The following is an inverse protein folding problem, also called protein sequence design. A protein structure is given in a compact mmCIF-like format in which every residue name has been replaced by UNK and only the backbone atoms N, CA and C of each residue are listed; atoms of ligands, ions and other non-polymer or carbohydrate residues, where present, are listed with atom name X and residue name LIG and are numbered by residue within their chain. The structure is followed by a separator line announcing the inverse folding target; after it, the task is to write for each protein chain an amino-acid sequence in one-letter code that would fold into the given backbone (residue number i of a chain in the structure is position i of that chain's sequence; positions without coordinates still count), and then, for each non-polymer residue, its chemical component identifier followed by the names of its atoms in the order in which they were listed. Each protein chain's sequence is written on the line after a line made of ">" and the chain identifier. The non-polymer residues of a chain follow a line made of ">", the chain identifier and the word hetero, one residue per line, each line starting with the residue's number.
data_IF_170945513762
#
_entry.id   IF_170945513762
#
_cell.length_a   1.000
_cell.length_b   1.000
_cell.length_c   1.000
_cell.angle_alpha   90.00
_cell.angle_beta   90.00
_cell.angle_gamma   90.00
#
_symmetry.space_group_name_H-M   'P 1'
#
loop_
_entity.id
_entity.type
_entity.pdbx_description
1 polymer ?
#
# COMPACT_ATOMS: atom_id res chain seq x y z
N UNK A 1 -8.02 -0.26 20.89
CA UNK A 1 -8.63 -1.48 19.63
C UNK A 1 -7.99 -1.33 18.69
N UNK A 2 -7.08 -1.61 17.86
CA UNK A 2 -6.91 -1.32 16.43
C UNK A 2 -8.00 -0.78 15.50
N UNK A 3 -7.67 -0.02 14.54
CA UNK A 3 -8.69 0.50 13.63
C UNK A 3 -7.85 -0.37 12.29
N UNK A 4 -9.20 -0.87 11.93
CA UNK A 4 -9.17 -1.66 10.69
C UNK A 4 -9.59 -1.22 9.33
N UNK A 5 -8.59 -1.18 8.26
CA UNK A 5 -9.38 -0.91 6.77
C UNK A 5 -9.59 -1.93 5.98
N UNK A 6 -10.42 -2.14 5.11
CA UNK A 6 -10.29 -3.16 3.77
C UNK A 6 -9.86 -2.94 2.80
N UNK A 7 -8.44 -3.51 2.27
CA UNK A 7 -8.10 -3.54 1.01
C UNK A 7 -9.66 -4.10 -0.10
N UNK A 8 -9.45 -3.18 -0.57
CA UNK A 8 -10.88 -3.61 -1.80
C UNK A 8 -10.24 -4.30 -2.95
N UNK A 9 -8.72 -4.22 -3.25
CA UNK A 9 -8.15 -4.36 -4.54
C UNK A 9 -8.42 -6.37 -4.36
N UNK A 10 -8.30 -6.81 -3.23
CA UNK A 10 -8.05 -8.69 -2.07
C UNK A 10 -8.88 -8.84 -2.09
N UNK A 11 -10.36 -7.65 -1.33
CA UNK A 11 -11.30 -8.35 -0.73
C UNK A 11 -12.58 -7.67 -1.95
N UNK A 12 -13.66 -8.65 -1.95
CA UNK A 12 -14.92 -8.08 -2.17
C UNK A 12 -14.84 -8.26 -3.74
N UNK A 13 -13.54 -9.02 -4.10
CA UNK A 13 -13.26 -8.74 -5.89
C UNK A 13 -14.07 -9.34 -6.69
N UNK A 14 -15.44 -10.24 -6.42
CA UNK A 14 -16.41 -10.92 -7.24
C UNK A 14 -17.84 -9.44 -7.44
N UNK A 15 -17.35 -8.46 -6.59
CA UNK A 15 -18.27 -6.96 -7.00
C UNK A 15 -17.42 -6.07 -7.96
N UNK A 16 -18.39 -5.36 -9.11
CA UNK A 16 -17.94 -3.93 -9.26
C UNK A 16 -17.32 -3.47 -8.35
N UNK A 17 -16.45 -2.58 -8.98
CA UNK A 17 -15.39 -1.84 -8.29
C UNK A 17 -16.28 -0.61 -7.47
N UNK A 18 -17.19 0.08 -8.10
CA UNK A 18 -17.85 0.90 -7.40
C UNK A 18 -18.53 0.12 -6.54
N UNK A 19 -18.77 -0.57 -6.38
CA UNK A 19 -19.64 -1.41 -5.19
C UNK A 19 -19.05 -2.04 -3.94
N UNK A 20 -17.76 -1.74 -4.16
CA UNK A 20 -17.04 -2.91 -3.01
C UNK A 20 -17.06 -1.71 -1.97
N UNK A 21 -16.40 -0.52 -2.18
CA UNK A 21 -16.79 0.49 -0.93
C UNK A 21 -18.49 0.12 -0.13
N UNK A 22 -19.31 0.03 -0.68
CA UNK A 22 -20.90 0.21 0.13
C UNK A 22 -20.41 -1.43 1.02
N UNK A 23 -20.29 -2.34 0.47
CA UNK A 23 -20.39 -3.68 0.36
C UNK A 23 -18.54 -4.03 1.85
N UNK A 24 -17.99 -3.35 2.25
CA UNK A 24 -17.01 -2.84 3.34
C UNK A 24 -17.69 -2.15 4.16
N UNK A 25 -18.62 -1.18 3.82
CA UNK A 25 -19.43 -0.46 5.19
C UNK A 25 -20.19 -0.87 5.02
N UNK A 26 -21.11 -2.33 4.38
CA UNK A 26 -22.14 -3.56 4.99
C UNK A 26 -21.67 -4.11 5.99
N UNK A 27 -20.43 -4.19 6.12
CA UNK A 27 -19.44 -5.33 6.19
C UNK A 27 -19.03 -4.74 8.29
N UNK A 28 -18.79 -3.37 8.29
CA UNK A 28 -18.98 -2.68 9.57
C UNK A 28 -17.18 -1.89 9.44
N UNK A 29 -16.97 -1.52 8.04
CA UNK A 29 -15.73 -1.04 8.38
C UNK A 29 -15.95 0.34 7.59
N UNK A 30 -15.22 1.34 8.38
CA UNK A 30 -14.72 2.83 7.88
C UNK A 30 -14.21 3.22 7.10
N UNK A 31 -12.58 2.18 7.04
CA UNK A 31 -12.16 2.65 6.33
C UNK A 31 -11.71 1.28 4.69
N UNK A 32 -11.64 2.20 3.55
CA UNK A 32 -11.00 1.06 2.54
C UNK A 32 -9.65 1.69 2.18
N UNK A 33 -9.04 0.76 0.93
CA UNK A 33 -7.61 1.05 0.63
C UNK A 33 -7.90 0.49 -0.85
N UNK A 34 -7.07 0.69 -1.78
CA UNK A 34 -6.80 0.43 -2.94
C UNK A 34 -5.73 -0.02 -3.75
N UNK A 35 -5.37 -0.60 -4.13
CA UNK A 35 -4.48 -0.70 -5.35
C UNK A 35 -4.92 0.39 -6.51
N UNK A 36 -4.07 0.81 -7.08
CA UNK A 36 -4.69 1.53 -8.91
C UNK A 36 -6.16 0.93 -9.07
N UNK A 37 -6.88 1.80 -8.85
CA UNK A 37 -8.26 0.92 -9.36
C UNK A 37 -8.48 1.06 -10.92
N UNK A 38 -7.81 1.53 -11.69
CA UNK A 38 -7.81 1.90 -13.72
C UNK A 38 -7.18 1.48 -14.18
N UNK A 39 -6.48 0.21 -13.84
CA UNK A 39 -5.63 -0.61 -14.46
C UNK A 39 -4.61 -0.48 -15.13
N UNK A 40 -4.39 -0.70 -16.26
CA UNK A 40 -3.09 0.02 -16.80
C UNK A 40 -2.72 1.45 -17.52
N UNK A 41 -4.33 1.95 -17.36
CA UNK A 41 -4.61 3.85 -17.37
C UNK A 41 -3.73 4.67 -16.61
N UNK A 42 -2.89 5.02 -16.55
CA UNK A 42 -2.16 6.36 -15.56
C UNK A 42 -3.18 7.39 -15.47
N UNK A 43 -4.11 8.02 -16.75
CA UNK A 43 -4.77 8.80 -16.35
C UNK A 43 -5.87 8.86 -17.02
N UNK A 44 -7.03 8.38 -16.06
CA UNK A 44 -8.22 8.03 -16.63
C UNK A 44 -8.80 8.92 -16.98
N UNK A 45 -10.11 9.39 -17.22
CA UNK A 45 -11.08 9.86 -17.67
C UNK A 45 -11.97 10.76 -16.14
N UNK A 46 -11.96 12.05 -16.51
CA UNK A 46 -12.86 12.17 -15.30
C UNK A 46 -14.21 11.87 -14.65
N UNK A 47 -15.33 11.33 -15.88
CA UNK A 47 -16.04 10.49 -15.31
C UNK A 47 -15.71 9.05 -14.54
N UNK A 48 -14.59 8.86 -14.79
CA UNK A 48 -14.47 7.51 -14.29
C UNK A 48 -13.86 7.48 -12.91
N UNK A 49 -12.70 8.67 -12.60
CA UNK A 49 -12.76 9.39 -11.54
C UNK A 49 -13.17 9.67 -10.29
N UNK A 50 -14.66 10.80 -11.18
CA UNK A 50 -15.84 11.38 -10.02
C UNK A 50 -16.75 9.94 -9.85
N UNK A 51 -16.90 8.61 -10.38
CA UNK A 51 -17.76 7.56 -10.32
C UNK A 51 -17.22 6.67 -8.83
N UNK A 52 -15.85 6.96 -9.17
CA UNK A 52 -14.84 5.94 -7.57
C UNK A 52 -15.12 7.05 -6.38
N UNK A 53 -14.81 8.64 -6.77
CA UNK A 53 -14.53 9.51 -5.59
C UNK A 53 -16.38 9.51 -5.16
N UNK A 54 -16.95 9.31 -6.27
CA UNK A 54 -18.76 9.31 -5.57
C UNK A 54 -19.26 8.14 -4.69
N UNK A 55 -18.52 7.05 -5.33
CA UNK A 55 -18.69 5.69 -4.71
C UNK A 55 -18.00 5.54 -3.50
N UNK A 56 -16.51 6.26 -3.12
CA UNK A 56 -16.51 6.20 -1.54
C UNK A 56 -17.23 6.95 -0.88
N UNK A 57 -17.71 7.79 -0.79
CA UNK A 57 -18.08 9.41 -0.32
C UNK A 57 -19.77 8.71 -0.11
N UNK A 58 -20.29 7.92 -1.15
CA UNK A 58 -21.62 7.58 -0.85
C UNK A 58 -21.89 6.49 0.18
N UNK A 59 -20.97 5.63 -0.14
CA UNK A 59 -20.52 4.44 1.08
C UNK A 59 -20.16 5.22 2.53
N UNK A 60 -20.03 6.57 2.55
CA UNK A 60 -19.19 6.81 4.22
C UNK A 60 -18.69 6.20 4.75
N UNK A 61 -17.35 5.86 4.16
CA UNK A 61 -15.70 5.09 4.28
C UNK A 61 -15.08 6.18 4.13
N UNK A 62 -14.17 6.01 4.39
CA UNK A 62 -12.78 6.92 4.36
C UNK A 62 -11.47 6.23 3.33
N UNK A 63 -11.78 6.87 2.20
CA UNK A 63 -10.25 5.78 1.73
C UNK A 63 -8.61 6.54 2.33
N UNK A 64 -8.20 5.67 3.24
CA UNK A 64 -7.16 5.39 3.94
C UNK A 64 -6.07 4.89 3.22
N UNK A 65 -5.58 4.25 2.28
CA UNK A 65 -4.55 4.38 1.15
C UNK A 65 -5.37 3.85 -0.53
N UNK A 66 -4.32 4.31 -1.06
CA UNK A 66 -4.27 4.19 -2.69
C UNK A 66 -2.86 4.37 -2.84
N UNK A 67 -2.98 3.30 -4.12
CA UNK A 67 -1.51 2.83 -4.77
C UNK A 67 -1.71 4.15 -5.71
N UNK A 68 -0.48 4.54 -6.28
CA UNK A 68 -0.07 5.17 -7.61
C UNK A 68 0.04 3.91 -8.45
N UNK A 69 -0.48 4.01 -10.11
CA UNK A 69 -0.17 3.07 -11.19
C UNK A 69 0.68 1.74 -10.64
N UNK A 70 0.24 0.72 -10.14
CA UNK A 70 0.89 -0.56 -9.99
C UNK A 70 1.28 -1.53 -10.99
N UNK A 71 0.08 -1.89 -11.63
CA UNK A 71 0.03 -2.97 -12.60
C UNK A 71 0.46 -2.53 -14.18
N UNK A 72 1.75 -2.97 -14.74
CA UNK A 72 1.85 -3.49 -15.57
C UNK A 72 1.68 -4.97 -15.85
N UNK A 73 1.65 -5.85 -17.18
CA UNK A 73 1.67 -6.66 -17.21
C UNK A 73 3.49 -7.18 -16.67
N UNK A 74 3.20 -8.48 -15.81
CA UNK A 74 4.24 -8.52 -15.21
C UNK A 74 4.82 -7.39 -14.05
N UNK A 75 4.45 -6.44 -13.61
CA UNK A 75 5.25 -5.26 -12.83
C UNK A 75 4.86 -5.67 -11.49
N UNK A 76 5.18 -5.02 -10.88
CA UNK A 76 5.29 -4.48 -9.02
C UNK A 76 5.75 -3.85 -8.69
N UNK A 77 5.00 -2.16 -9.36
CA UNK A 77 4.62 -1.06 -9.17
C UNK A 77 5.97 -0.37 -10.64
N UNK A 78 6.23 1.10 -10.76
CA UNK A 78 6.66 1.72 -11.78
C UNK A 78 7.92 2.65 -11.58
N UNK A 79 7.94 2.86 -10.30
CA UNK A 79 8.68 3.96 -9.31
C UNK A 79 10.52 3.48 -10.09
N UNK A 80 10.66 2.58 -10.42
CA UNK A 80 12.27 2.39 -10.96
C UNK A 80 12.46 1.99 -12.31
N UNK A 81 11.18 1.96 -12.90
CA UNK A 81 10.92 1.27 -14.41
C UNK A 81 11.31 1.93 -15.60
N UNK A 82 12.66 2.20 -15.81
CA UNK A 82 12.75 3.31 -17.21
C UNK A 82 11.88 3.44 -18.09
N UNK A 83 11.25 2.36 -18.46
CA UNK A 83 10.42 2.31 -20.00
C UNK A 83 9.20 3.21 -19.45
N UNK A 84 8.95 2.83 -18.24
CA UNK A 84 7.64 3.46 -17.75
C UNK A 84 7.81 4.78 -16.76
N UNK A 85 8.61 5.46 -16.96
CA UNK A 85 8.75 6.88 -16.22
C UNK A 85 7.78 7.60 -16.86
N UNK A 86 6.98 8.00 -18.02
CA UNK A 86 6.53 8.73 -18.05
C UNK A 86 4.86 7.98 -17.45
N UNK A 87 4.66 7.44 -17.30
CA UNK A 87 3.25 6.52 -17.04
C UNK A 87 3.27 6.96 -15.43
N UNK A 88 4.07 6.64 -15.19
CA UNK A 88 4.32 6.80 -13.85
C UNK A 88 4.22 8.19 -13.23
N UNK A 89 5.09 9.09 -13.63
CA UNK A 89 4.85 10.36 -13.95
C UNK A 89 3.66 11.39 -14.14
N UNK A 90 2.98 11.17 -14.86
CA UNK A 90 1.66 11.82 -15.35
C UNK A 90 0.80 10.45 -14.63
N UNK A 91 0.98 9.50 -13.90
CA UNK A 91 -0.02 9.30 -13.21
C UNK A 91 -0.03 10.16 -11.41
N UNK A 92 0.59 10.82 -11.27
CA UNK A 92 1.36 11.82 -9.70
C UNK A 92 0.05 12.50 -9.47
N UNK A 93 -0.33 13.30 -10.60
CA UNK A 93 -0.75 14.60 -10.10
C UNK A 93 -2.58 13.69 -10.64
N UNK A 94 -3.31 12.91 -11.10
CA UNK A 94 -3.95 12.14 -10.98
C UNK A 94 -4.49 11.62 -9.75
N UNK A 95 -3.17 10.35 -9.12
CA UNK A 95 -3.42 9.81 -8.24
C UNK A 95 -3.39 11.09 -6.69
N UNK A 96 -2.79 12.03 -6.84
CA UNK A 96 -3.03 13.11 -5.85
C UNK A 96 -4.65 13.83 -5.68
N UNK A 97 -4.64 14.00 -6.93
CA UNK A 97 -5.78 14.69 -7.25
C UNK A 97 -6.88 13.73 -6.37
N UNK A 98 -7.13 12.34 -6.84
CA UNK A 98 -7.96 11.75 -5.77
C UNK A 98 -8.13 11.34 -4.52
N UNK A 99 -6.75 11.96 -4.18
CA UNK A 99 -6.08 11.78 -2.39
C UNK A 99 -6.93 12.78 -2.05
N UNK A 100 -7.07 13.93 -2.49
CA UNK A 100 -7.46 15.42 -2.26
C UNK A 100 -8.35 15.58 -1.92
N UNK A 101 -9.30 14.97 -3.32
CA UNK A 101 -10.98 14.81 -3.05
C UNK A 101 -11.70 13.83 -1.96
N UNK A 102 -11.17 12.90 -1.87
CA UNK A 102 -11.81 11.46 -0.83
C UNK A 102 -10.83 11.86 0.44
N UNK A 103 -9.79 12.82 0.38
CA UNK A 103 -9.04 13.37 1.79
C UNK A 103 -7.85 11.58 2.11
N UNK A 104 -7.89 10.98 1.31
CA UNK A 104 -7.03 9.73 1.41
C UNK A 104 -5.56 10.37 1.87
N UNK A 105 -4.50 9.86 2.66
CA UNK A 105 -3.08 10.70 3.20
C UNK A 105 -2.30 9.68 3.65
N UNK A 106 -2.21 8.44 2.47
CA UNK A 106 -1.52 7.30 2.19
C UNK A 106 -1.33 6.99 0.90
N UNK A 107 -0.64 7.68 0.10
CA UNK A 107 -0.42 7.35 -1.31
C UNK A 107 1.01 5.93 -1.39
N UNK A 108 0.82 4.79 -1.86
CA UNK A 108 1.50 3.88 -2.21
C UNK A 108 2.64 3.70 -3.36
N UNK A 109 3.55 3.47 -3.65
CA UNK A 109 4.50 3.85 -4.60
C UNK A 109 5.96 2.38 -4.45
N UNK A 110 4.80 1.77 -4.97
CA UNK A 110 5.53 0.36 -5.19
C UNK A 110 7.10 0.69 -6.13
N UNK A 111 8.23 0.22 -5.58
CA UNK A 111 9.35 0.05 -6.44
C UNK A 111 9.55 0.11 -7.62
N UNK A 112 8.90 -1.16 -8.10
CA UNK A 112 8.85 -1.79 -9.68
C UNK A 112 9.93 -2.67 -9.41
N UNK A 113 10.05 -3.58 -10.33
CA UNK A 113 10.90 -5.21 -10.71
C UNK A 113 11.99 -4.38 -11.17
N UNK A 114 13.13 -5.51 -11.16
CA UNK A 114 14.26 -5.15 -11.76
C UNK A 114 14.13 -5.42 -13.42
N UNK A 115 14.81 -4.73 -14.41
CA UNK A 115 14.95 -4.64 -15.81
C UNK A 115 15.97 -5.57 -16.37
N UNK A 116 15.47 -6.68 -17.10
CA UNK A 116 16.94 -7.47 -17.09
C UNK A 116 17.69 -6.56 -18.28
N UNK A 117 18.44 -6.24 -18.45
CA UNK A 117 19.43 -5.40 -19.39
C UNK A 117 19.51 -3.98 -19.17
N UNK A 118 18.84 -3.85 -17.57
CA UNK A 118 19.08 -1.90 -17.34
C UNK A 118 20.18 -2.40 -15.93
N UNK A 119 21.22 -1.47 -16.11
CA UNK A 119 21.72 -1.06 -15.08
C UNK A 119 21.19 -0.85 -13.34
N UNK A 120 21.26 -1.78 -12.33
CA UNK A 120 20.12 -2.00 -11.22
C UNK A 120 20.45 -0.49 -10.37
N UNK A 121 21.64 0.20 -10.34
CA UNK A 121 22.25 1.68 -10.03
C UNK A 121 21.21 2.54 -10.48
N UNK A 122 21.47 2.63 -11.98
CA UNK A 122 20.63 3.60 -12.56
C UNK A 122 19.33 3.44 -12.47
N UNK A 123 18.38 2.30 -12.20
CA UNK A 123 17.23 2.20 -11.37
C UNK A 123 16.94 2.34 -10.39
N UNK A 124 17.91 2.33 -9.13
CA UNK A 124 17.91 2.83 -7.88
C UNK A 124 17.60 4.33 -8.32
N UNK A 125 18.78 5.29 -9.02
CA UNK A 125 18.47 6.45 -9.04
C UNK A 125 17.43 7.13 -9.73
N UNK A 126 16.73 6.59 -10.29
CA UNK A 126 15.23 6.94 -11.11
C UNK A 126 14.50 6.61 -9.56
N UNK A 127 14.59 5.83 -9.44
CA UNK A 127 13.52 5.55 -8.20
C UNK A 127 13.65 6.65 -7.10
N UNK A 128 14.62 6.94 -6.75
CA UNK A 128 14.73 8.25 -5.59
C UNK A 128 14.77 9.65 -6.72
N UNK A 129 14.38 9.62 -7.98
CA UNK A 129 13.88 10.91 -8.39
C UNK A 129 12.33 11.01 -8.36
N UNK A 130 11.96 9.76 -9.37
CA UNK A 130 10.37 9.73 -9.19
C UNK A 130 9.91 9.48 -7.64
N UNK A 131 10.08 8.76 -6.77
CA UNK A 131 9.62 9.46 -5.36
C UNK A 131 9.81 10.66 -4.36
N UNK A 132 10.80 11.29 -4.70
CA UNK A 132 10.32 12.94 -4.44
C UNK A 132 9.63 13.52 -5.40
N UNK A 133 9.15 13.66 -6.60
CA UNK A 133 8.67 13.87 -7.64
C UNK A 133 7.07 13.59 -6.75
N UNK A 134 6.78 12.41 -6.31
CA UNK A 134 5.23 12.05 -5.71
C UNK A 134 5.17 12.16 -3.99
N UNK A 135 6.26 12.53 -3.97
CA UNK A 135 6.50 13.12 -2.48
C UNK A 135 6.28 14.73 -2.23
N UNK A 136 6.72 15.36 -3.17
CA UNK A 136 6.57 16.93 -3.64
C UNK A 136 4.86 17.12 -3.70
N UNK A 137 4.66 16.21 -5.11
CA UNK A 137 3.50 16.51 -5.39
C UNK A 137 2.28 16.09 -3.93
N UNK A 138 2.44 14.60 -3.22
CA UNK A 138 1.12 14.49 -2.17
C UNK A 138 1.83 15.74 -0.79
N UNK A 139 2.56 16.19 -0.81
CA UNK A 139 2.80 17.06 0.02
C UNK A 139 1.79 18.26 0.31
N UNK A 140 1.34 18.91 -1.07
CA UNK A 140 0.43 19.89 -1.30
C UNK A 140 -0.82 19.34 -0.63
N UNK A 141 -1.13 18.29 -0.34
CA UNK A 141 -2.30 18.06 0.18
C UNK A 141 -2.13 17.46 1.49
N UNK A 142 -1.03 17.37 2.55
CA UNK A 142 -0.68 16.69 3.32
C UNK A 142 -0.46 15.68 3.56
N UNK A 143 -0.25 14.90 2.19
CA UNK A 143 -0.19 12.96 2.36
C UNK A 143 1.02 13.12 2.32
N UNK A 144 1.00 11.59 2.75
CA UNK A 144 2.06 10.99 3.10
C UNK A 144 2.58 9.58 1.68
N UNK A 145 3.96 9.84 0.88
CA UNK A 145 4.16 8.62 0.12
C UNK A 145 4.86 7.40 0.87
N UNK A 146 3.92 6.14 0.58
CA UNK A 146 4.31 4.80 1.16
C UNK A 146 5.49 4.12 0.29
N UNK A 147 6.65 3.27 0.95
CA UNK A 147 7.42 2.60 0.36
C UNK A 147 7.06 1.39 1.11
N UNK A 148 6.78 0.36 0.37
CA UNK A 148 6.75 -1.17 0.36
C UNK A 148 7.54 -2.06 0.37
N UNK A 149 7.83 -2.73 1.19
CA UNK A 149 9.26 -4.24 1.24
C UNK A 149 7.82 -5.22 0.92
N UNK A 150 8.56 -6.25 -0.41
CA UNK A 150 7.68 -6.84 -0.51
C UNK A 150 8.15 -8.65 -0.49
N UNK A 151 7.91 -9.61 -0.84
CA UNK A 151 8.37 -10.58 -0.62
C UNK A 151 8.92 -11.72 -1.61
N UNK A 152 10.39 -11.96 -1.83
CA UNK A 152 10.82 -12.24 -2.81
C UNK A 152 10.12 -13.91 -3.35
N UNK A 153 9.25 -14.59 -2.68
CA UNK A 153 8.86 -15.83 -3.40
C UNK A 153 7.54 -14.95 -4.22
N UNK A 154 6.87 -14.45 -3.72
CA UNK A 154 5.81 -13.67 -4.79
C UNK A 154 5.82 -12.62 -5.98
N UNK A 155 7.72 -12.36 -5.80
CA UNK A 155 8.05 -11.14 -6.53
C UNK A 155 9.32 -10.92 -6.08
N UNK A 156 9.79 -12.36 -7.45
CA UNK A 156 10.97 -12.46 -7.54
C UNK A 156 11.76 -11.25 -7.62
N UNK A 157 11.56 -10.55 -8.60
CA UNK A 157 12.89 -9.55 -9.25
C UNK A 157 12.61 -7.97 -8.80
N UNK A 158 11.60 -8.10 -7.38
CA UNK A 158 11.48 -7.00 -6.86
C UNK A 158 12.60 -7.05 -5.68
N UNK A 159 13.33 -5.64 -5.96
CA UNK A 159 14.62 -5.61 -4.88
C UNK A 159 14.93 -4.77 -3.93
N UNK A 160 13.53 -4.63 -3.05
CA UNK A 160 13.13 -3.80 -1.71
C UNK A 160 12.17 -5.34 -0.90
N UNK A 161 12.98 -6.18 -0.58
CA UNK A 161 12.39 -7.00 0.55
C UNK A 161 12.91 -7.35 2.03
N UNK A 162 12.95 -6.38 2.45
CA UNK A 162 13.47 -6.21 3.46
C UNK A 162 13.19 -4.75 4.21
N UNK A 163 12.43 -4.73 5.53
CA UNK A 163 12.42 -3.60 6.23
C UNK A 163 13.57 -2.48 6.30
N UNK A 164 14.93 -3.01 6.31
CA UNK A 164 16.06 -2.65 5.94
C UNK A 164 16.55 -1.98 4.82
N UNK A 165 16.29 -2.12 3.77
CA UNK A 165 16.41 -1.90 2.19
C UNK A 165 15.21 -0.52 2.50
N UNK A 166 14.15 -0.99 2.52
CA UNK A 166 13.41 0.30 2.17
C UNK A 166 13.19 1.55 3.16
N UNK A 167 13.94 1.60 4.22
CA UNK A 167 13.99 2.30 5.15
C UNK A 167 15.37 3.03 4.51
N UNK A 168 16.28 2.40 4.18
CA UNK A 168 17.49 2.80 3.62
C UNK A 168 17.77 3.90 2.10
N UNK A 169 15.92 3.29 1.59
CA UNK A 169 15.92 4.21 0.29
C UNK A 169 15.16 5.46 0.78
N UNK A 170 14.13 4.83 1.80
CA UNK A 170 13.85 6.18 2.12
C UNK A 170 14.46 7.64 2.62
N UNK A 171 15.39 6.91 3.66
CA UNK A 171 16.65 7.81 4.12
C UNK A 171 17.61 8.78 2.65
N UNK A 172 17.82 7.89 1.60
CA UNK A 172 18.75 8.27 0.33
C UNK A 172 17.35 9.57 -0.43
N UNK A 173 16.01 8.98 -0.31
CA UNK A 173 15.24 9.83 -0.50
C UNK A 173 15.16 11.93 -0.45
N UNK A 174 15.11 11.46 1.06
CA UNK A 174 15.37 12.37 2.04
C UNK A 174 14.27 13.34 2.32
N UNK A 175 12.98 13.11 1.84
CA UNK A 175 11.92 13.74 1.57
C UNK A 175 11.19 13.40 3.21
N UNK A 176 10.56 14.11 3.46
CA UNK A 176 9.91 13.98 5.22
C UNK A 176 8.60 13.38 5.25
N UNK A 177 8.04 13.20 4.22
CA UNK A 177 6.62 12.85 3.72
C UNK A 177 6.71 11.33 2.83
N UNK A 178 8.09 10.79 2.92
CA UNK A 178 7.95 9.37 2.74
C UNK A 178 8.08 8.53 3.94
N UNK A 179 7.61 7.63 4.06
CA UNK A 179 7.34 6.54 5.12
C UNK A 179 7.46 5.28 4.41
N UNK A 180 7.43 4.50 5.63
CA UNK A 180 7.61 3.35 5.51
C UNK A 180 5.94 2.55 5.07
N UNK A 181 5.41 1.71 4.08
CA UNK A 181 4.26 1.01 4.22
C UNK A 181 5.11 -0.72 4.94
N UNK A 182 4.62 -0.90 6.30
CA UNK A 182 4.80 -1.89 6.84
C UNK A 182 4.18 -3.35 7.19
N UNK A 183 4.07 -3.79 5.94
CA UNK A 183 3.41 -4.81 5.16
C UNK A 183 3.75 -6.33 6.48
N UNK A 184 3.12 -7.17 7.26
CA UNK A 184 3.58 -7.84 8.45
C UNK A 184 3.50 -9.22 7.54
N UNK A 185 2.80 -9.19 7.08
CA UNK A 185 2.65 -10.50 5.70
C UNK A 185 4.29 -10.85 4.93
N UNK A 186 4.61 -9.37 4.00
CA UNK A 186 5.65 -9.21 3.31
C UNK A 186 6.95 -9.95 4.16
N UNK A 187 7.08 -9.39 5.06
CA UNK A 187 8.38 -8.98 6.36
C UNK A 187 8.43 -10.46 6.28
N UNK A 188 7.60 -11.15 7.02
CA UNK A 188 7.01 -12.76 7.87
C UNK A 188 7.33 -13.99 6.76
N UNK A 189 7.10 -13.69 5.19
CA UNK A 189 7.34 -14.35 4.59
C UNK A 189 9.26 -14.39 4.13
N UNK A 190 9.52 -13.52 4.40
CA UNK A 190 11.13 -12.84 4.44
C UNK A 190 11.55 -13.31 5.96
N UNK A 191 11.08 -14.00 6.80
CA UNK A 191 11.60 -14.53 7.79
C UNK A 191 12.38 -13.42 8.69
N UNK A 192 12.09 -12.44 8.92
CA UNK A 192 12.23 -10.54 9.66
C UNK A 192 11.49 -11.26 10.76
N UNK A 193 11.81 -10.44 12.27
CA UNK A 193 11.05 -10.42 13.11
C UNK A 193 10.41 -9.88 13.38
N UNK A 194 9.29 -9.86 13.21
CA UNK A 194 8.16 -8.71 13.06
C UNK A 194 8.24 -7.70 14.49
N UNK A 195 8.44 -8.08 15.66
CA UNK A 195 8.19 -7.33 16.69
C UNK A 195 9.91 -6.56 16.81
N UNK A 196 11.32 -6.84 16.44
CA UNK A 196 11.68 -6.30 16.32
C UNK A 196 12.35 -5.28 15.36
N UNK A 197 11.18 -5.25 13.99
CA UNK A 197 10.85 -4.52 12.52
C UNK A 197 10.07 -2.99 13.32
N UNK A 198 9.00 -3.20 13.98
CA UNK A 198 7.98 -2.32 14.45
C UNK A 198 8.45 -1.46 15.18
N UNK A 199 9.60 -2.78 16.77
CA UNK A 199 10.27 -1.19 17.56
C UNK A 199 11.29 -0.60 16.65
N UNK A 200 12.24 -1.02 16.00
CA UNK A 200 13.52 -0.21 15.16
C UNK A 200 12.93 0.80 14.03
N UNK A 201 11.94 0.27 13.62
CA UNK A 201 11.75 1.38 12.55
C UNK A 201 9.96 2.44 13.38
N UNK A 202 9.98 2.36 13.91
CA UNK A 202 8.27 2.72 14.55
C UNK A 202 8.17 4.07 14.08
N UNK A 203 9.39 5.17 14.16
CA UNK A 203 9.06 6.39 13.37
C UNK A 203 9.04 6.44 11.97
N UNK A 204 9.37 5.81 11.27
CA UNK A 204 9.37 5.50 9.87
C UNK A 204 8.04 4.62 9.21
N UNK A 205 7.11 4.07 10.19
CA UNK A 205 5.77 3.31 9.90
C UNK A 205 4.65 4.59 9.25
N UNK A 206 4.30 4.57 8.36
CA UNK A 206 3.38 5.53 7.76
C UNK A 206 1.86 4.48 7.85
N UNK A 207 2.04 3.51 7.31
CA UNK A 207 1.05 2.65 7.23
C UNK A 207 1.02 1.05 7.65
N UNK A 208 -0.12 0.48 8.27
CA UNK A 208 0.50 -1.45 8.13
C UNK A 208 -0.22 -1.95 7.49
N UNK A 209 0.19 -3.61 6.76
CA UNK A 209 -0.54 -4.41 6.71
C UNK A 209 -0.73 -5.33 6.49
N UNK A 210 -1.78 -5.95 7.06
CA UNK A 210 -1.75 -7.64 7.33
C UNK A 210 -2.50 -8.76 6.32
N UNK A 211 -1.68 -10.05 6.36
CA UNK A 211 -2.22 -10.67 6.52
C UNK A 211 -1.52 -11.82 6.63
N UNK A 212 -2.36 -13.66 6.85
CA UNK A 212 -2.04 -14.44 7.68
C UNK A 212 -0.56 -15.31 7.00
N UNK A 213 0.24 -16.22 8.06
CA UNK A 213 1.13 -16.75 7.13
C UNK A 213 1.44 -18.21 7.63
N UNK A 214 1.82 -18.89 7.03
CA UNK A 214 1.40 -19.14 5.51
C UNK A 214 0.01 -18.63 5.06
N UNK A 215 -0.02 -18.45 3.43
CA UNK A 215 -0.94 -18.93 2.69
C UNK A 215 -1.81 -17.27 2.50
N UNK A 216 -1.09 -16.39 2.90
CA UNK A 216 -2.04 -14.80 3.06
C UNK A 216 -3.13 -14.99 2.95
N UNK A 217 -4.00 -15.55 3.97
CA UNK A 217 -5.04 -15.57 4.88
C UNK A 217 -5.35 -14.61 5.62
N UNK A 218 -6.81 -14.64 6.28
CA UNK A 218 -7.58 -14.15 7.31
C UNK A 218 -6.24 -14.08 8.26
N UNK A 219 -6.41 -13.30 9.54
CA UNK A 219 -5.65 -13.50 10.40
C UNK A 219 -6.41 -14.62 11.50
N UNK A 220 -5.63 -15.63 12.21
CA UNK A 220 -5.54 -17.19 12.42
C UNK A 220 -5.64 -18.08 11.64
N UNK A 221 -5.30 -18.01 10.79
CA UNK A 221 -5.33 -18.95 9.51
C UNK A 221 -4.02 -19.46 9.47
N UNK A 222 -3.03 -19.21 9.70
CA UNK A 222 -1.30 -19.09 9.80
C UNK A 222 -0.51 -19.44 11.04
N UNK A 223 0.48 -18.58 11.20
CA UNK A 223 1.19 -18.91 12.59
C UNK A 223 1.83 -17.72 12.83
N UNK A 224 0.95 -16.36 12.79
CA UNK A 224 1.25 -15.17 13.35
C UNK A 224 0.01 -14.54 14.40
N UNK A 225 0.60 -14.69 15.80
CA UNK A 225 0.26 -14.21 16.77
C UNK A 225 -0.01 -12.78 16.70
N UNK A 226 -1.09 -12.33 16.04
CA UNK A 226 -1.53 -10.76 15.95
C UNK A 226 -1.87 -10.45 17.30
N UNK A 227 -2.41 -10.61 18.24
CA UNK A 227 -2.37 -10.23 19.37
C UNK A 227 -1.03 -9.80 20.20
N UNK A 228 0.23 -10.46 20.00
CA UNK A 228 1.38 -9.95 19.89
C UNK A 228 1.63 -8.73 19.13
N UNK A 229 1.64 -8.80 18.22
CA UNK A 229 1.93 -8.01 17.02
C UNK A 229 0.74 -6.68 17.12
N UNK A 230 -0.29 -6.54 17.75
CA UNK A 230 -0.96 -5.33 17.96
C UNK A 230 -0.41 -4.80 19.06
N UNK A 231 -0.26 -5.69 19.98
CA UNK A 231 0.65 -5.24 21.11
C UNK A 231 1.75 -4.56 21.03
N UNK A 232 2.27 -4.49 19.98
CA UNK A 232 3.96 -4.28 19.63
C UNK A 232 3.63 -3.11 19.18
N UNK A 233 2.78 -3.05 17.91
CA UNK A 233 2.40 -1.49 17.38
C UNK A 233 2.13 -0.50 18.40
N UNK A 234 0.78 -0.89 19.53
CA UNK A 234 0.11 -0.05 20.51
C UNK A 234 1.72 0.42 21.36
N UNK A 235 2.30 -0.61 21.93
CA UNK A 235 3.80 -0.09 22.72
C UNK A 235 4.76 0.65 21.98
N UNK A 236 4.60 1.02 20.97
CA UNK A 236 5.45 2.26 20.09
C UNK A 236 4.68 3.20 19.68
N UNK A 237 3.07 3.33 19.54
CA UNK A 237 2.30 4.58 19.80
C UNK A 237 1.73 4.39 18.56
N UNK A 238 1.87 3.29 17.42
CA UNK A 238 1.27 3.49 15.74
C UNK A 238 -0.64 3.45 16.59
N UNK A 239 -1.14 4.57 16.15
CA UNK A 239 -2.66 4.41 16.37
C UNK A 239 -3.30 4.68 14.94
N UNK A 240 -2.42 4.39 13.56
CA UNK A 240 -3.15 4.64 12.56
C UNK A 240 -3.94 3.32 12.18
N UNK A 241 -4.75 3.63 10.89
CA UNK A 241 -5.42 2.20 10.38
C UNK A 241 -4.32 1.13 10.22
N UNK A 242 -4.67 -0.46 10.21
CA UNK A 242 -4.35 -1.32 9.59
C UNK A 242 -5.30 -2.18 8.38
N UNK A 243 -4.18 -2.00 7.39
CA UNK A 243 -5.40 -2.82 6.36
C UNK A 243 -5.30 -3.96 6.25
N UNK A 244 -6.35 -4.72 6.26
CA UNK A 244 -6.98 -5.92 5.56
C UNK A 244 -6.25 -6.49 4.37
N UNK A 245 -5.15 -6.78 3.65
CA UNK A 245 -4.69 -7.19 2.66
C UNK A 245 -4.71 -8.44 2.53
N UNK A 246 -5.78 -9.97 2.67
CA UNK A 246 -5.52 -11.43 2.85
C UNK A 246 -6.76 -11.85 1.93
N UNK A 247 -6.26 -13.33 1.06
CA UNK A 247 -7.47 -13.55 0.65
C UNK A 247 -8.45 -14.26 1.60
N UNK A 248 -9.79 -14.19 1.16
CA UNK A 248 -10.74 -14.81 2.21
C UNK A 248 -11.82 -15.10 1.19
N UNK A 249 -12.56 -16.15 1.04
CA UNK A 249 -13.58 -16.21 0.18
C UNK A 249 -14.94 -16.31 0.99
N UNK A 250 -14.45 -16.63 2.17
CA UNK A 250 -15.85 -16.41 2.79
C UNK A 250 -16.09 -14.88 3.65
N UNK A 251 -15.41 -13.96 3.33
CA UNK A 251 -15.27 -12.58 3.96
C UNK A 251 -15.80 -13.13 5.67
N UNK A 252 -14.80 -13.68 6.54
CA UNK A 252 -15.36 -14.27 7.85
C UNK A 252 -14.58 -12.60 8.53
N UNK A 253 -15.33 -11.58 9.70
CA UNK A 253 -14.94 -10.97 10.19
C UNK A 253 -15.16 -11.05 11.73
N UNK A 254 -15.37 -12.62 11.90
CA UNK A 254 -15.24 -12.82 13.67
C UNK A 254 -14.22 -12.76 14.34
N UNK A 255 -12.87 -12.85 13.46
CA UNK A 255 -11.86 -12.21 14.20
C UNK A 255 -11.36 -10.77 14.86
N UNK A 256 -12.48 -9.93 14.14
CA UNK A 256 -12.04 -8.24 14.52
C UNK A 256 -12.96 -7.87 15.67
N UNK A 257 -13.99 -9.00 16.27
CA UNK A 257 -14.85 -8.33 17.55
C UNK A 257 -13.92 -8.33 18.89
#
# INVERSE_FOLDING_TARGET
>A
MPKFDVNCSILFTDLPLLERPAAAKAAGFDGVEFWWPFGTDPTPGDKEIDAFVAAIADAGVQLVGLNFIDLIPAGRGLVSVPSAVSTFRDNIEVAVGIAERTGCKALNALYGNRVEGEDPAAQDELALENLRLAAQAASRIGATVLLEALNSPESPDYPVVSAERAISIIDAAGEPNIKFLCDLYHLSRMGEDLHQVIKTYASYIGHVQIADNPGRGRPGTGDLDFTALFNSLESVGYDGWIGLEYKDAELDWSWTK
#
